data_IF_405080318318
#
_entry.id   IF_405080318318
#
_cell.length_a   1.000
_cell.length_b   1.000
_cell.length_c   1.000
_cell.angle_alpha   90.00
_cell.angle_beta   90.00
_cell.angle_gamma   90.00
#
_symmetry.space_group_name_H-M   'P 1'
#
loop_
_entity.id
_entity.type
_entity.pdbx_description
1 polymer ?
#
# COMPACT_ATOMS: atom_id res chain seq x y z
N UNK A 1 -5.88 7.74 -6.49
CA UNK A 1 -4.83 8.65 -6.34
C UNK A 1 -4.96 9.32 -6.51
N UNK A 2 -4.30 9.54 -7.44
CA UNK A 2 -5.42 10.88 -8.68
C UNK A 2 -6.73 9.62 -9.01
N UNK A 3 -7.74 10.62 -8.85
CA UNK A 3 -8.68 9.72 -9.27
C UNK A 3 -9.17 9.63 -10.67
N UNK A 4 -9.00 10.12 -11.52
CA UNK A 4 -8.91 10.10 -13.19
C UNK A 4 -8.10 9.00 -13.77
N UNK A 5 -7.47 8.67 -13.54
CA UNK A 5 -6.65 7.07 -13.83
C UNK A 5 -7.51 6.13 -13.65
N UNK A 6 -8.05 5.95 -12.90
CA UNK A 6 -8.75 4.61 -12.58
C UNK A 6 -10.18 4.76 -12.68
N UNK A 7 -10.97 5.71 -13.76
CA UNK A 7 -12.43 5.40 -13.89
C UNK A 7 -12.69 4.54 -14.97
N UNK A 8 -11.59 3.88 -16.50
CA UNK A 8 -11.54 3.17 -17.59
C UNK A 8 -10.95 2.12 -17.02
N UNK A 9 -10.19 1.60 -16.01
CA UNK A 9 -9.17 0.36 -16.07
C UNK A 9 -9.90 -0.59 -15.38
N UNK A 10 -9.66 -1.59 -16.35
CA UNK A 10 -10.50 -2.67 -15.29
C UNK A 10 -9.51 -3.34 -14.16
N UNK A 11 -10.69 -4.37 -13.23
CA UNK A 11 -10.31 -4.55 -12.20
C UNK A 11 -8.52 -5.72 -12.05
N UNK A 12 -8.24 -6.28 -13.69
CA UNK A 12 -6.82 -6.93 -13.99
C UNK A 12 -5.48 -6.00 -14.01
N UNK A 13 -5.86 -4.38 -14.62
CA UNK A 13 -5.22 -3.42 -14.82
C UNK A 13 -4.47 -2.77 -13.46
N UNK A 14 -5.46 -3.02 -12.68
CA UNK A 14 -5.16 -2.24 -11.01
C UNK A 14 -4.27 -3.47 -10.40
N UNK A 15 -4.74 -5.00 -10.48
CA UNK A 15 -3.63 -6.14 -9.68
C UNK A 15 -2.88 -5.86 -10.41
N UNK A 16 -2.22 -5.98 -11.77
CA UNK A 16 -1.01 -5.71 -12.38
C UNK A 16 -0.27 -4.39 -11.79
N UNK A 17 -0.58 -3.56 -11.81
CA UNK A 17 -0.14 -2.51 -10.83
C UNK A 17 0.02 -2.45 -9.07
N UNK A 18 -0.70 -3.05 -8.49
CA UNK A 18 -0.49 -3.56 -7.03
C UNK A 18 0.58 -4.66 -6.95
N UNK A 19 0.76 -5.55 -8.24
CA UNK A 19 2.10 -6.75 -8.13
C UNK A 19 3.00 -5.56 -8.11
N UNK A 20 3.27 -4.85 -9.66
CA UNK A 20 4.51 -4.32 -9.46
C UNK A 20 4.87 -3.50 -8.32
N UNK A 21 4.14 -2.63 -8.34
CA UNK A 21 3.96 -1.77 -6.54
C UNK A 21 4.72 -2.77 -5.52
N UNK A 22 3.91 -3.69 -5.28
CA UNK A 22 4.23 -4.05 -4.01
C UNK A 22 5.57 -4.79 -3.79
N UNK A 23 6.03 -5.74 -4.99
CA UNK A 23 6.99 -6.21 -5.10
C UNK A 23 7.86 -4.82 -5.15
N UNK A 24 8.02 -3.96 -6.14
CA UNK A 24 9.07 -2.69 -5.60
C UNK A 24 9.54 -2.51 -4.53
N UNK A 25 8.52 -2.15 -3.69
CA UNK A 25 8.14 -1.31 -2.60
C UNK A 25 9.03 -2.54 -1.79
N UNK A 26 8.28 -3.48 -1.12
CA UNK A 26 8.97 -4.55 -0.53
C UNK A 26 10.43 -4.86 -0.54
N UNK A 27 10.89 -4.98 -2.12
CA UNK A 27 12.45 -5.25 -2.07
C UNK A 27 13.06 -4.41 -1.23
N UNK A 28 12.83 -2.81 -1.88
CA UNK A 28 13.39 -1.39 -1.50
C UNK A 28 13.51 -1.62 0.08
N UNK A 29 12.12 -1.46 0.96
CA UNK A 29 11.82 -0.96 2.09
C UNK A 29 12.22 -2.25 3.09
N UNK A 30 11.92 -3.91 2.67
CA UNK A 30 12.43 -5.17 3.83
C UNK A 30 13.35 -5.15 3.25
N UNK A 31 14.05 -6.12 1.80
CA UNK A 31 15.28 -6.49 1.42
C UNK A 31 16.10 -5.74 1.65
N UNK A 32 16.25 -4.38 1.44
CA UNK A 32 17.31 -3.63 2.10
C UNK A 32 17.09 -2.22 3.09
N UNK A 33 16.15 -1.74 3.18
CA UNK A 33 16.25 -0.36 4.48
C UNK A 33 15.97 -1.31 5.47
N UNK A 34 14.96 -2.32 5.65
CA UNK A 34 14.77 -2.88 6.99
C UNK A 34 15.96 -4.13 7.40
N UNK A 35 16.54 -4.53 6.63
CA UNK A 35 17.62 -5.40 6.39
C UNK A 35 18.83 -4.81 7.02
N UNK A 36 19.17 -3.27 6.75
CA UNK A 36 20.43 -2.89 6.74
C UNK A 36 20.46 -1.68 8.13
N UNK A 37 19.43 -1.20 7.58
CA UNK A 37 18.76 -0.19 8.48
C UNK A 37 18.01 -0.40 9.90
N UNK A 38 17.19 -1.07 9.69
CA UNK A 38 16.30 -1.91 10.95
C UNK A 38 14.82 -1.42 10.99
N UNK A 39 13.96 -1.86 11.58
CA UNK A 39 12.40 -1.75 11.69
C UNK A 39 12.23 -0.22 12.00
N UNK A 40 12.44 1.17 12.22
CA UNK A 40 12.31 1.83 12.21
C UNK A 40 12.50 3.30 11.20
N UNK A 41 13.87 2.61 11.00
CA UNK A 41 14.34 3.69 9.42
C UNK A 41 13.39 3.05 8.51
N UNK A 42 12.91 1.74 8.44
CA UNK A 42 12.09 1.11 7.31
C UNK A 42 10.36 2.06 7.56
N UNK A 43 10.42 2.15 8.56
CA UNK A 43 9.06 2.54 8.91
C UNK A 43 8.66 4.24 8.69
N UNK A 44 9.88 4.49 9.20
CA UNK A 44 10.27 6.03 9.07
C UNK A 44 10.12 6.88 7.44
N UNK A 45 11.21 6.06 6.90
CA UNK A 45 10.96 6.50 5.48
C UNK A 45 9.95 6.02 4.72
N UNK A 46 9.04 5.08 4.56
CA UNK A 46 8.13 4.59 4.02
C UNK A 46 6.56 5.38 3.79
N UNK A 47 6.82 6.34 5.37
CA UNK A 47 6.14 7.04 5.08
C UNK A 47 5.86 8.52 4.84
N UNK A 48 7.79 8.16 4.87
CA UNK A 48 7.75 9.59 4.13
C UNK A 48 7.89 10.05 2.60
N UNK A 49 8.21 8.93 2.25
CA UNK A 49 7.93 8.38 0.46
C UNK A 49 6.31 8.85 0.18
N UNK A 50 5.65 8.24 1.23
CA UNK A 50 4.17 8.86 1.43
C UNK A 50 3.83 9.84 1.36
N UNK A 51 4.25 10.83 1.04
CA UNK A 51 4.28 12.69 0.88
C UNK A 51 3.28 13.30 0.46
N UNK A 52 2.25 12.58 -0.65
CA UNK A 52 1.20 12.92 -0.91
C UNK A 52 -0.19 12.70 0.09
N UNK A 53 0.49 11.94 1.13
CA UNK A 53 -0.43 11.38 2.02
C UNK A 53 -0.43 12.34 3.68
N UNK A 54 1.08 13.17 3.52
CA UNK A 54 0.97 13.86 4.72
C UNK A 54 0.05 15.03 4.78
N UNK A 55 -0.39 15.27 3.55
CA UNK A 55 -1.97 16.35 4.25
C UNK A 55 -2.97 15.90 4.65
N UNK A 56 -3.07 14.60 4.01
CA UNK A 56 -4.45 13.96 4.82
C UNK A 56 -4.27 12.89 5.50
N UNK A 57 -4.68 13.52 6.97
CA UNK A 57 -4.24 12.64 8.43
C UNK A 57 -5.02 11.18 8.07
N UNK A 58 -6.22 11.18 7.55
CA UNK A 58 -6.85 9.57 7.31
C UNK A 58 -5.72 8.98 6.56
N UNK A 59 -5.43 9.18 5.36
CA UNK A 59 -4.18 8.49 4.97
C UNK A 59 -3.30 8.13 4.92
N UNK A 60 -2.64 9.08 5.59
CA UNK A 60 -0.96 8.78 6.84
C UNK A 60 -1.43 7.97 7.92
N UNK A 61 -2.54 8.20 8.64
CA UNK A 61 -2.67 6.66 9.56
C UNK A 61 -2.58 5.68 9.13
N UNK A 62 -3.40 5.20 7.75
CA UNK A 62 -3.75 3.99 7.42
C UNK A 62 -2.24 3.79 6.93
N UNK A 63 -1.49 4.14 6.11
CA UNK A 63 -0.38 4.01 5.50
C UNK A 63 1.08 3.30 6.69
N UNK A 64 0.58 4.26 7.72
CA UNK A 64 1.70 3.81 9.02
C UNK A 64 1.83 3.02 9.39
N UNK A 65 0.45 2.99 9.93
CA UNK A 65 -0.09 1.82 10.92
C UNK A 65 0.17 0.23 9.49
N UNK A 66 -0.41 0.42 8.28
CA UNK A 66 0.09 -1.03 7.60
C UNK A 66 1.43 -0.93 7.22
N UNK A 67 2.23 0.15 7.58
CA UNK A 67 3.76 -0.07 7.29
C UNK A 67 4.54 -0.63 8.24
N UNK A 68 3.93 -0.47 9.72
CA UNK A 68 4.19 -0.95 11.18
C UNK A 68 4.15 -2.42 10.75
N UNK A 69 2.97 -3.07 10.42
CA UNK A 69 2.15 -4.54 10.48
C UNK A 69 3.18 -5.51 9.44
N UNK A 70 3.33 -4.33 7.80
CA UNK A 70 4.25 -5.28 7.05
C UNK A 70 5.88 -5.29 7.46
N UNK A 71 6.62 -4.20 8.37
CA UNK A 71 7.65 -4.31 8.75
C UNK A 71 7.71 -5.49 9.92
N UNK A 72 6.22 -5.90 10.68
CA UNK A 72 6.65 -6.30 11.93
C UNK A 72 6.51 -8.04 11.47
N UNK A 73 5.49 -8.30 10.76
CA UNK A 73 5.41 -9.26 9.66
C UNK A 73 6.60 -9.60 8.83
N UNK A 74 7.88 -8.86 8.55
CA UNK A 74 8.80 -9.15 8.29
C UNK A 74 9.28 -10.00 9.03
N UNK A 75 10.03 -9.15 10.87
CA UNK A 75 10.43 -9.77 11.62
C UNK A 75 9.98 -11.07 12.27
N UNK A 76 8.55 -11.06 12.34
CA UNK A 76 7.80 -12.61 12.71
C UNK A 76 8.13 -13.66 11.84
N UNK A 77 8.02 -13.51 10.46
CA UNK A 77 8.33 -14.56 9.70
C UNK A 77 9.65 -14.90 9.00
N UNK A 78 10.69 -14.72 10.13
CA UNK A 78 12.04 -15.11 10.08
C UNK A 78 12.62 -14.21 8.46
N UNK A 79 12.08 -13.16 8.29
CA UNK A 79 12.77 -12.05 7.00
C UNK A 79 12.45 -12.98 5.82
N UNK A 80 11.08 -13.76 6.20
CA UNK A 80 10.57 -14.21 4.62
C UNK A 80 10.05 -12.84 3.53
N UNK A 81 10.74 -12.10 2.97
CA UNK A 81 10.67 -11.66 2.30
C UNK A 81 9.20 -11.99 1.06
N UNK A 82 8.91 -12.85 0.97
CA UNK A 82 7.85 -13.22 -0.44
C UNK A 82 6.56 -13.25 0.00
N UNK A 83 6.67 -13.68 1.79
CA UNK A 83 5.20 -13.83 2.75
C UNK A 83 4.92 -12.20 2.77
N UNK A 84 5.78 -11.46 2.69
CA UNK A 84 5.39 -10.16 3.05
C UNK A 84 4.54 -9.30 1.69
N UNK A 85 5.81 -9.52 0.41
CA UNK A 85 5.39 -8.77 -0.97
C UNK A 85 3.63 -9.54 -0.49
N UNK A 86 3.61 -10.50 -0.74
CA UNK A 86 2.32 -10.95 -0.93
C UNK A 86 1.27 -10.59 -0.38
N UNK A 87 1.16 -10.57 1.26
CA UNK A 87 1.05 -9.85 1.66
C UNK A 87 0.55 -8.46 1.49
N UNK A 88 1.24 -7.53 1.16
CA UNK A 88 1.12 -6.08 0.50
C UNK A 88 0.55 -6.60 -0.63
N UNK A 89 0.80 -6.85 -1.69
CA UNK A 89 -0.38 -6.84 -2.40
C UNK A 89 -1.79 -7.24 -2.44
N UNK A 90 -1.66 -8.08 -1.80
CA UNK A 90 -3.46 -8.54 -1.06
C UNK A 90 -3.58 -6.98 -0.59
N UNK A 91 -3.35 -6.62 0.47
CA UNK A 91 -3.48 -5.17 0.89
C UNK A 91 -3.57 -3.94 0.21
N UNK A 92 -3.03 -3.69 -0.83
CA UNK A 92 -3.08 -2.92 -1.52
C UNK A 92 -3.94 -3.21 -2.79
N UNK A 93 -4.50 -4.36 -3.03
CA UNK A 93 -5.26 -4.82 -3.76
C UNK A 93 -6.73 -3.98 -3.32
N UNK A 94 -7.08 -5.23 -2.30
CA UNK A 94 -8.03 -5.02 -1.18
C UNK A 94 -8.80 -3.32 -1.07
N UNK A 95 -6.98 -2.83 -0.61
CA UNK A 95 -7.59 -1.13 -0.76
C UNK A 95 -8.04 -0.41 -1.70
N UNK A 96 -7.47 -0.89 -2.95
CA UNK A 96 -7.86 -0.38 -4.59
C UNK A 96 -9.17 -0.45 -4.59
N UNK A 97 -10.05 -1.85 -4.37
CA UNK A 97 -11.51 -2.32 -4.55
C UNK A 97 -12.30 -1.46 -3.27
N UNK A 98 -11.68 -1.28 -2.34
CA UNK A 98 -12.72 -0.49 -1.38
C UNK A 98 -12.82 0.73 -1.80
N UNK A 99 -11.25 1.50 -2.12
CA UNK A 99 -11.62 3.10 -2.69
C UNK A 99 -12.37 2.92 -4.07
N UNK A 100 -12.61 1.89 -4.98
CA UNK A 100 -13.20 1.78 -6.15
C UNK A 100 -14.90 1.78 -5.73
N UNK A 101 -15.34 0.83 -5.10
CA UNK A 101 -16.80 0.67 -4.19
C UNK A 101 -16.95 2.22 -3.62
N UNK A 102 -16.25 2.84 -2.92
CA UNK A 102 -17.07 4.02 -2.19
C UNK A 102 -16.94 4.93 -3.43
N UNK A 103 -15.96 4.89 -4.55
CA UNK A 103 -16.49 6.17 -5.23
C UNK A 103 -17.56 5.66 -6.34
N UNK A 104 -17.88 4.43 -6.54
CA UNK A 104 -18.93 3.83 -7.39
C UNK A 104 -20.36 4.32 -6.15
N UNK A 105 -20.48 4.01 -5.22
CA UNK A 105 -21.00 4.75 -4.05
C UNK A 105 -21.56 5.95 -4.15
N UNK A 106 -20.64 7.14 -3.21
CA UNK A 106 -20.56 8.61 -3.46
C UNK A 106 -20.79 9.16 -5.02
N UNK A 107 -20.71 8.39 -6.04
CA UNK A 107 -20.67 8.41 -7.60
C UNK A 107 -22.41 8.17 -7.76
N UNK A 108 -22.93 7.26 -6.84
CA UNK A 108 -24.10 6.74 -7.34
C UNK A 108 -25.13 7.99 -6.12
N UNK A 109 -25.06 7.75 -5.08
CA UNK A 109 -25.78 8.95 -4.30
C UNK A 109 -26.10 10.13 -5.15
N UNK A 110 -25.24 10.63 -5.79
CA UNK A 110 -25.66 11.40 -6.63
C UNK A 110 -26.73 11.25 -8.17
N UNK A 111 -26.98 10.19 -8.08
CA UNK A 111 -28.04 10.06 -8.52
C UNK A 111 -29.23 9.40 -8.03
N UNK A 112 -29.42 9.23 -6.95
CA UNK A 112 -30.44 8.34 -6.35
C UNK A 112 -31.58 9.67 -5.70
#
# INVERSE_FOLDING_TARGET
MNLLIFKDRRPLDILGLCILIGITEEFIFRGIIQFYFGFWASVILFVLVHFRYLNKVYLLFNVTITSIIIAGLFQFSNQNLMAVIIFHILFNFIGALDMKMRYQDEGGVAHG
#
